data_IF_654949436707
#
_entry.id   IF_654949436707
#
_cell.length_a   1.000
_cell.length_b   1.000
_cell.length_c   1.000
_cell.angle_alpha   90.00
_cell.angle_beta   90.00
_cell.angle_gamma   90.00
#
_symmetry.space_group_name_H-M   'P 1'
#
loop_
_entity.id
_entity.type
_entity.pdbx_description
1 polymer ?
#
# COMPACT_ATOMS: atom_id res chain seq x y z
N UNK A 1 15.17 2.03 13.38
CA UNK A 1 16.84 1.95 12.42
C UNK A 1 16.70 2.93 11.83
N UNK A 2 17.90 3.45 11.42
CA UNK A 2 18.03 4.49 10.09
C UNK A 2 18.75 3.90 9.37
N UNK A 3 18.69 4.08 7.96
CA UNK A 3 18.71 3.63 6.43
C UNK A 3 20.22 3.16 6.57
N UNK A 4 20.66 1.84 5.99
CA UNK A 4 22.18 1.97 6.09
C UNK A 4 22.50 2.66 4.91
N UNK A 5 22.29 3.02 3.45
CA UNK A 5 22.10 4.07 2.55
C UNK A 5 21.60 5.01 2.07
N UNK A 6 21.50 5.90 1.56
CA UNK A 6 20.75 6.91 0.96
C UNK A 6 19.58 6.02 -0.14
N UNK A 7 18.51 6.61 -0.34
CA UNK A 7 18.01 6.38 -2.53
C UNK A 7 18.89 6.21 -3.08
N UNK A 8 18.92 5.36 -4.38
CA UNK A 8 19.34 5.14 -5.62
C UNK A 8 18.76 6.68 -6.18
N UNK A 9 19.50 7.43 -6.56
CA UNK A 9 19.30 8.71 -7.27
C UNK A 9 18.66 7.97 -9.00
N UNK A 10 17.40 8.36 -9.39
CA UNK A 10 16.69 8.10 -10.56
C UNK A 10 17.86 7.92 -11.56
N UNK A 11 17.31 7.25 -12.61
CA UNK A 11 18.53 6.78 -13.93
C UNK A 11 18.49 7.97 -14.96
N UNK A 12 17.05 8.70 -15.08
CA UNK A 12 16.76 9.76 -15.62
C UNK A 12 17.33 11.00 -15.68
N UNK A 13 18.00 11.35 -14.19
CA UNK A 13 18.70 12.55 -13.56
C UNK A 13 17.07 13.41 -12.82
N UNK A 14 16.28 12.47 -12.79
CA UNK A 14 15.14 13.50 -12.35
C UNK A 14 15.32 13.72 -11.06
N UNK A 15 14.90 14.89 -9.94
CA UNK A 15 14.94 14.76 -8.68
C UNK A 15 13.57 15.43 -8.60
N UNK A 16 13.16 14.97 -6.76
CA UNK A 16 12.31 15.73 -6.58
C UNK A 16 12.24 16.89 -6.26
N UNK A 17 10.75 17.73 -6.19
CA UNK A 17 11.25 19.10 -6.62
C UNK A 17 11.12 19.47 -4.95
N UNK A 18 11.96 20.61 -4.26
CA UNK A 18 12.40 21.29 -3.32
C UNK A 18 11.18 21.68 -2.64
N UNK A 19 10.64 21.05 -1.66
CA UNK A 19 9.45 21.94 -1.40
C UNK A 19 9.67 22.75 0.83
N UNK A 20 8.53 23.34 1.00
CA UNK A 20 8.83 23.37 2.45
C UNK A 20 8.35 22.36 3.51
N UNK A 21 8.58 21.91 4.20
CA UNK A 21 8.41 20.84 5.31
C UNK A 21 6.75 20.91 5.51
N UNK A 22 5.73 21.73 5.34
CA UNK A 22 4.91 21.64 5.85
C UNK A 22 4.47 21.82 4.58
N UNK A 23 4.85 21.24 3.20
CA UNK A 23 3.94 21.60 2.21
C UNK A 23 4.05 19.82 1.72
N UNK A 24 5.03 19.55 2.28
CA UNK A 24 5.14 17.96 2.09
C UNK A 24 3.98 17.10 3.01
N UNK A 25 3.35 16.07 2.33
CA UNK A 25 2.33 15.46 2.57
C UNK A 25 3.13 14.14 3.42
N UNK A 26 2.24 14.19 4.56
CA UNK A 26 2.83 12.93 5.42
C UNK A 26 2.26 11.82 4.91
N UNK A 27 1.44 11.28 4.27
CA UNK A 27 0.88 10.12 3.75
C UNK A 27 0.43 10.25 2.48
N UNK A 28 0.75 9.22 1.44
CA UNK A 28 0.77 9.58 0.01
C UNK A 28 0.14 7.96 -0.06
N UNK A 29 -0.91 7.71 -0.52
CA UNK A 29 -1.96 6.77 -0.83
C UNK A 29 -1.85 6.58 -2.61
N UNK A 30 -1.41 5.32 -3.25
CA UNK A 30 -1.06 4.59 -4.71
C UNK A 30 -2.03 3.92 -5.21
N UNK A 31 -2.77 4.71 -6.12
CA UNK A 31 -3.11 2.94 -6.95
C UNK A 31 -2.66 3.14 -8.24
N UNK A 32 -1.92 1.63 -8.63
CA UNK A 32 -0.69 1.52 -9.64
C UNK A 32 -1.72 0.91 -10.34
N UNK A 33 -2.52 1.48 -11.15
CA UNK A 33 -3.79 1.36 -12.45
C UNK A 33 -2.60 1.35 -13.98
N UNK A 34 -3.02 0.29 -14.62
CA UNK A 34 -2.33 0.52 -16.16
C UNK A 34 -1.49 -0.09 -16.57
N UNK A 35 -0.94 -1.19 -15.80
CA UNK A 35 0.04 -2.27 -15.90
C UNK A 35 -0.28 -3.35 -17.40
N UNK A 36 -1.11 -3.35 -17.48
CA UNK A 36 -1.88 -4.18 -18.45
C UNK A 36 -2.22 -3.97 -19.78
N UNK A 37 -2.90 -1.92 -19.77
CA UNK A 37 -2.57 -1.07 -20.90
C UNK A 37 -1.43 -1.41 -21.25
N UNK A 38 -0.94 -0.69 -20.57
CA UNK A 38 0.72 -0.20 -20.83
C UNK A 38 1.45 -1.62 -21.37
N UNK A 39 1.55 -3.05 -20.85
CA UNK A 39 1.91 -3.84 -22.05
C UNK A 39 1.00 -4.03 -23.24
N UNK A 40 0.08 -4.02 -23.11
CA UNK A 40 -0.75 -4.15 -24.45
C UNK A 40 -0.25 -3.36 -25.38
N UNK A 41 -0.14 -1.55 -25.10
CA UNK A 41 0.21 -1.00 -26.38
C UNK A 41 1.26 -1.21 -26.60
N UNK A 42 2.09 -1.80 -25.91
CA UNK A 42 3.85 -2.93 -26.65
C UNK A 42 3.76 -3.86 -27.07
N UNK A 43 2.74 -4.69 -27.27
CA UNK A 43 2.57 -6.07 -27.66
C UNK A 43 3.32 -6.94 -26.56
N UNK A 44 3.24 -6.24 -25.27
CA UNK A 44 3.50 -7.31 -24.09
C UNK A 44 2.19 -8.43 -23.69
N UNK A 45 2.86 -9.10 -22.86
CA UNK A 45 1.62 -9.77 -21.95
C UNK A 45 1.66 -8.90 -20.60
N UNK A 46 0.42 -8.85 -19.85
CA UNK A 46 -0.29 -8.56 -19.22
C UNK A 46 0.87 -8.48 -17.58
N UNK A 47 1.36 -10.07 -17.65
CA UNK A 47 1.82 -10.50 -16.45
C UNK A 47 3.39 -9.36 -16.90
N UNK A 48 3.97 -9.11 -18.13
CA UNK A 48 5.36 -8.45 -18.17
C UNK A 48 5.21 -6.94 -17.53
N UNK A 49 3.65 -6.54 -17.91
CA UNK A 49 3.29 -5.24 -17.41
C UNK A 49 3.17 -5.06 -16.00
N UNK A 50 3.26 -6.02 -14.90
CA UNK A 50 3.22 -5.77 -13.80
C UNK A 50 4.62 -6.49 -13.45
N UNK A 51 5.22 -6.97 -13.66
CA UNK A 51 6.98 -7.66 -13.62
C UNK A 51 7.63 -5.81 -13.67
N UNK A 52 6.98 -4.97 -14.83
CA UNK A 52 7.55 -3.87 -14.96
C UNK A 52 7.25 -2.80 -13.70
N UNK A 53 6.41 -3.18 -12.99
CA UNK A 53 5.61 -2.49 -12.12
C UNK A 53 6.16 -2.26 -10.79
N UNK A 54 6.68 -3.17 -10.53
CA UNK A 54 7.76 -3.15 -9.63
C UNK A 54 8.54 -1.87 -9.38
N UNK A 55 9.09 -2.12 -10.68
CA UNK A 55 10.38 -1.28 -10.62
C UNK A 55 9.80 0.23 -10.78
N UNK A 56 8.43 0.48 -11.36
CA UNK A 56 8.27 1.94 -10.66
C UNK A 56 7.97 1.92 -9.81
N UNK A 57 7.23 1.51 -8.49
CA UNK A 57 7.20 1.49 -7.19
C UNK A 57 8.13 1.53 -6.39
N UNK A 58 9.16 1.02 -6.73
CA UNK A 58 10.79 1.44 -6.37
C UNK A 58 11.21 2.85 -6.50
N UNK A 59 10.81 3.12 -7.42
CA UNK A 59 11.27 4.57 -7.90
C UNK A 59 10.38 5.32 -7.42
N UNK A 60 9.43 5.03 -7.09
CA UNK A 60 8.21 5.93 -5.24
C UNK A 60 8.41 5.56 -4.26
N UNK A 61 9.22 4.55 -4.30
CA UNK A 61 9.40 4.40 -2.61
C UNK A 61 10.92 5.62 -2.32
N UNK A 62 11.51 4.80 -3.28
CA UNK A 62 13.02 6.19 -3.33
C UNK A 62 12.97 7.25 -3.60
N UNK A 63 11.46 8.16 -4.34
CA UNK A 63 11.23 9.19 -4.66
C UNK A 63 10.70 10.03 -3.14
N UNK A 64 10.27 8.75 -2.61
CA UNK A 64 9.39 9.15 -1.35
C UNK A 64 10.25 9.41 -0.13
N UNK A 65 11.33 8.55 -0.10
CA UNK A 65 12.54 8.60 0.91
C UNK A 65 12.73 10.11 0.05
N UNK A 66 13.56 10.31 -0.66
CA UNK A 66 14.11 12.28 -1.35
C UNK A 66 13.30 13.10 -0.91
N UNK A 67 11.89 13.12 -0.98
CA UNK A 67 10.89 13.90 -0.64
C UNK A 67 10.70 13.66 1.19
N UNK A 68 11.44 13.32 2.06
CA UNK A 68 11.06 13.01 3.30
C UNK A 68 9.51 12.58 3.67
N UNK A 69 8.76 11.98 2.85
CA UNK A 69 7.48 11.07 2.92
C UNK A 69 7.37 10.38 3.72
N UNK A 70 6.64 10.07 5.30
CA UNK A 70 7.10 9.56 5.72
C UNK A 70 5.77 8.20 5.56
N UNK A 71 5.14 7.95 5.59
CA UNK A 71 4.06 7.14 5.44
C UNK A 71 3.78 6.96 3.50
N UNK A 72 3.68 5.97 3.25
CA UNK A 72 3.03 5.39 1.81
C UNK A 72 2.62 4.02 2.00
N UNK A 73 1.51 4.30 0.99
CA UNK A 73 0.46 2.89 0.92
C UNK A 73 0.21 2.98 -0.60
N UNK A 74 0.60 1.61 -0.79
CA UNK A 74 0.48 0.89 -2.12
C UNK A 74 -0.73 -0.07 -2.10
N UNK A 75 -1.49 -0.20 -3.07
CA UNK A 75 -2.54 -1.27 -3.16
C UNK A 75 -1.83 -1.76 -4.58
N UNK A 76 -1.52 -3.43 -3.84
CA UNK A 76 -1.28 -4.47 -4.61
C UNK A 76 -2.00 -5.48 -4.70
N UNK A 77 -2.94 -5.59 -4.16
CA UNK A 77 -3.69 -7.13 -4.67
C UNK A 77 -5.19 -6.16 -4.04
N UNK A 78 -6.34 -5.93 -4.23
CA UNK A 78 -7.57 -5.52 -3.54
C UNK A 78 -8.56 -7.02 -3.65
N UNK A 79 -9.58 -6.92 -3.02
CA UNK A 79 -10.54 -7.77 -2.12
C UNK A 79 -11.23 -8.61 -4.20
N UNK A 80 -11.30 -7.42 -4.82
CA UNK A 80 -12.17 -7.54 -6.11
C UNK A 80 -11.18 -8.37 -7.02
N UNK A 81 -10.14 -8.40 -6.58
CA UNK A 81 -9.26 -9.19 -7.74
C UNK A 81 -9.24 -10.69 -7.87
N UNK A 82 -9.73 -11.15 -6.77
CA UNK A 82 -10.32 -12.81 -6.56
C UNK A 82 -11.32 -12.96 -7.94
N UNK A 83 -11.49 -11.99 -8.39
CA UNK A 83 -12.99 -12.34 -9.33
C UNK A 83 -12.44 -11.99 -10.84
N UNK A 84 -10.78 -11.84 -10.71
CA UNK A 84 -9.92 -12.33 -12.31
C UNK A 84 -9.77 -13.98 -12.57
N UNK A 85 -9.86 -13.94 -13.66
CA UNK A 85 -9.03 -15.50 -14.10
C UNK A 85 -8.39 -16.52 -12.91
N UNK A 86 -8.66 -17.85 -12.49
CA UNK A 86 -8.00 -18.40 -11.94
C UNK A 86 -6.57 -18.62 -12.41
N UNK A 87 -5.97 -18.75 -13.01
CA UNK A 87 -4.61 -18.45 -13.67
C UNK A 87 -3.64 -16.90 -13.73
N UNK A 88 -4.62 -15.66 -13.43
CA UNK A 88 -3.88 -14.02 -13.29
C UNK A 88 -3.97 -14.26 -11.71
N UNK A 89 -5.21 -14.89 -11.15
CA UNK A 89 -5.15 -14.90 -9.61
C UNK A 89 -3.63 -15.73 -9.24
N UNK A 90 -3.78 -16.92 -9.31
CA UNK A 90 -2.46 -17.67 -9.17
C UNK A 90 -1.34 -16.85 -9.79
N UNK A 91 -1.22 -16.36 -10.56
CA UNK A 91 0.25 -15.34 -11.12
C UNK A 91 0.78 -14.35 -10.23
N UNK A 92 -0.72 -13.59 -9.82
CA UNK A 92 -0.26 -12.45 -9.16
C UNK A 92 -0.07 -12.66 -7.80
N UNK A 93 -0.62 -13.82 -6.88
CA UNK A 93 -0.22 -14.68 -5.62
C UNK A 93 1.08 -14.97 -5.73
N UNK A 94 1.83 -15.57 -6.46
CA UNK A 94 3.13 -16.07 -7.11
C UNK A 94 3.52 -14.53 -6.94
N UNK A 95 3.32 -13.52 -8.13
CA UNK A 95 4.09 -12.36 -8.30
C UNK A 95 4.29 -11.76 -6.74
N UNK A 96 3.61 -11.28 -5.95
CA UNK A 96 3.64 -10.55 -4.53
C UNK A 96 4.37 -11.11 -3.46
N UNK A 97 4.07 -12.68 -3.27
CA UNK A 97 5.27 -13.00 -2.63
C UNK A 97 6.76 -13.21 -3.03
N UNK A 98 6.76 -13.38 -4.29
CA UNK A 98 8.57 -13.05 -5.33
C UNK A 98 8.78 -11.53 -4.74
N UNK A 99 7.83 -10.75 -5.43
CA UNK A 99 8.18 -9.50 -4.54
C UNK A 99 8.87 -8.85 -3.44
N UNK A 100 7.87 -9.47 -2.19
CA UNK A 100 8.32 -8.96 -1.13
C UNK A 100 9.32 -9.74 -0.89
N UNK A 101 9.26 -11.19 -1.18
CA UNK A 101 10.66 -12.12 -0.54
C UNK A 101 12.49 -11.28 -0.96
N UNK A 102 12.58 -11.19 -2.29
CA UNK A 102 13.66 -10.33 -3.17
C UNK A 102 13.55 -9.27 -2.45
N UNK A 103 12.90 -8.07 -2.30
CA UNK A 103 13.21 -6.65 -1.91
C UNK A 103 12.89 -6.35 -1.13
N UNK A 104 11.96 -7.43 0.76
CA UNK A 104 12.91 -6.64 1.86
C UNK A 104 13.78 -6.42 2.18
N UNK A 105 14.65 -7.12 1.57
CA UNK A 105 16.64 -6.97 1.96
C UNK A 105 16.78 -5.64 1.80
N UNK A 106 16.31 -5.08 0.30
CA UNK A 106 16.95 -3.75 0.03
C UNK A 106 16.25 -2.43 1.02
N UNK A 107 14.56 -3.07 1.13
CA UNK A 107 13.88 -1.90 2.22
C UNK A 107 14.51 -2.02 3.27
N UNK A 108 14.47 -3.28 3.89
CA UNK A 108 15.13 -3.05 5.36
C UNK A 108 16.95 -1.83 5.18
N UNK A 109 17.87 -2.20 3.96
CA UNK A 109 18.63 -1.23 3.86
C UNK A 109 18.40 0.33 4.02
N UNK A 110 16.93 0.73 3.35
CA UNK A 110 16.75 1.62 3.20
C UNK A 110 15.74 2.30 4.48
N UNK A 111 15.89 1.47 5.67
CA UNK A 111 15.22 2.36 6.16
C UNK A 111 13.52 1.98 6.48
N UNK A 112 13.11 1.39 5.42
CA UNK A 112 12.02 1.00 5.16
C UNK A 112 11.35 0.53 6.00
N UNK A 113 10.17 0.68 7.31
CA UNK A 113 9.20 -0.75 7.56
C UNK A 113 8.32 -0.68 7.38
N UNK A 114 8.18 -2.01 6.63
CA UNK A 114 7.13 -2.50 6.30
C UNK A 114 5.51 -2.74 6.87
N UNK A 115 4.25 -2.19 6.45
CA UNK A 115 3.08 -3.02 7.39
C UNK A 115 2.74 -3.97 6.11
N UNK A 116 1.46 -4.67 6.65
CA UNK A 116 0.70 -5.10 5.94
C UNK A 116 -1.11 -5.00 6.31
N UNK A 117 -1.61 -4.00 5.11
CA UNK A 117 -3.33 -4.00 4.98
C UNK A 117 -3.85 -4.90 4.50
N UNK A 118 -4.79 -5.90 5.30
CA UNK A 118 -5.41 -6.98 4.18
C UNK A 118 -5.83 -7.87 5.18
N UNK A 119 -6.90 -8.90 4.33
CA UNK A 119 -7.03 -10.15 5.29
C UNK A 119 -6.43 -10.95 4.72
N UNK A 120 -6.47 -11.81 5.99
CA UNK A 120 -5.84 -13.27 5.65
C UNK A 120 -6.78 -14.36 5.11
N UNK A 121 -7.80 -14.77 4.70
CA UNK A 121 -8.83 -15.75 4.42
C UNK A 121 -8.56 -15.70 3.03
N UNK A 122 -8.47 -16.61 2.60
CA UNK A 122 -8.05 -16.90 0.65
C UNK A 122 -6.69 -16.42 0.57
N UNK A 123 -5.36 -15.33 0.99
CA UNK A 123 -4.37 -15.41 1.23
C UNK A 123 -3.40 -16.61 0.97
N UNK A 124 -3.29 -17.23 0.09
CA UNK A 124 -1.80 -17.75 0.11
C UNK A 124 -0.72 -17.90 1.54
N UNK A 125 -0.83 -18.79 2.01
CA UNK A 125 0.08 -19.38 3.51
C UNK A 125 1.57 -18.53 3.07
N UNK A 126 2.17 -18.76 1.84
CA UNK A 126 3.38 -18.43 1.41
C UNK A 126 3.60 -16.81 1.70
N UNK A 127 2.88 -16.26 1.11
CA UNK A 127 2.72 -14.84 0.59
C UNK A 127 2.38 -14.15 2.02
N UNK A 128 1.72 -14.59 2.89
CA UNK A 128 1.54 -14.24 4.79
C UNK A 128 2.86 -14.41 5.41
N UNK A 129 3.71 -15.60 5.15
CA UNK A 129 4.68 -15.75 5.62
C UNK A 129 6.06 -14.55 4.96
N UNK A 130 5.80 -14.27 3.99
CA UNK A 130 6.76 -13.29 3.83
C UNK A 130 6.64 -11.54 4.13
N UNK A 131 4.62 -11.81 4.04
CA UNK A 131 4.61 -10.26 4.89
C UNK A 131 4.63 -10.07 6.15
N UNK A 132 4.51 -10.86 6.76
CA UNK A 132 4.95 -11.20 8.06
C UNK A 132 6.35 -11.52 8.44
N UNK A 133 7.34 -12.28 8.02
CA UNK A 133 8.47 -11.65 8.05
C UNK A 133 9.39 -10.59 7.33
N UNK A 134 9.10 -10.05 6.32
CA UNK A 134 9.21 -8.23 6.17
C UNK A 134 8.72 -7.56 7.00
N UNK A 135 7.54 -7.52 7.77
CA UNK A 135 6.61 -6.79 8.65
C UNK A 135 8.35 -6.86 10.44
N UNK A 136 8.51 -7.94 10.82
CA UNK A 136 9.30 -8.35 11.88
C UNK A 136 10.31 -7.95 11.62
N UNK A 137 11.24 -8.16 10.10
CA UNK A 137 12.76 -7.49 9.94
C UNK A 137 12.87 -6.48 9.81
N UNK A 138 11.89 -5.37 9.58
CA UNK A 138 11.65 -3.70 9.41
C UNK A 138 11.28 -3.41 10.43
N UNK A 139 10.46 -4.33 11.61
CA UNK A 139 10.07 -3.30 12.60
C UNK A 139 10.22 -2.48 13.33
N UNK A 140 11.51 -2.14 13.61
CA UNK A 140 12.13 -0.88 14.07
C UNK A 140 12.81 0.01 13.18
N UNK A 141 12.34 0.50 11.94
CA UNK A 141 12.86 0.78 10.99
C UNK A 141 11.96 2.24 10.90
N UNK A 142 12.83 3.30 10.79
CA UNK A 142 12.43 5.01 10.98
C UNK A 142 12.16 5.54 9.77
N UNK A 143 12.48 5.26 8.37
CA UNK A 143 12.92 6.50 7.42
C UNK A 143 11.82 6.46 6.40
N UNK A 144 11.13 5.60 6.55
CA UNK A 144 9.33 5.77 5.83
C UNK A 144 8.71 4.57 5.90
N UNK A 145 7.18 4.46 6.79
CA UNK A 145 6.31 3.41 7.04
C UNK A 145 6.04 3.02 5.45
N UNK A 146 6.39 1.49 4.57
CA UNK A 146 5.40 1.53 3.33
C UNK A 146 4.72 0.29 3.79
N UNK A 147 2.95 0.67 3.75
CA UNK A 147 2.07 -0.36 3.55
C UNK A 147 1.58 -0.89 2.63
N UNK A 148 2.08 -2.22 2.42
CA UNK A 148 1.34 -3.13 1.39
C UNK A 148 -0.34 -3.26 1.91
N UNK A 149 -0.79 -2.88 0.41
CA UNK A 149 -2.48 -3.32 0.78
C UNK A 149 -2.42 -4.56 -0.03
N UNK A 150 -2.49 -5.64 0.58
CA UNK A 150 -2.62 -7.28 -0.33
C UNK A 150 -4.23 -8.12 0.08
N UNK A 151 -4.75 -7.90 -0.47
CA UNK A 151 -6.35 -8.88 -0.45
C UNK A 151 -6.89 -7.58 0.72
N UNK A 152 -6.70 -6.48 0.10
CA UNK A 152 -7.30 -5.05 0.93
C UNK A 152 -8.62 -4.68 0.09
N UNK A 153 -9.63 -4.45 0.93
CA UNK A 153 -10.77 -3.66 0.04
C UNK A 153 -10.91 -2.91 0.98
N UNK A 154 -11.91 -1.32 1.31
CA UNK A 154 -11.84 -0.17 2.39
C UNK A 154 -13.19 -0.90 3.23
N UNK A 155 -13.98 -1.48 2.42
CA UNK A 155 -15.59 -1.76 2.53
C UNK A 155 -15.28 -3.31 3.52
N UNK A 156 -14.36 -3.69 3.42
CA UNK A 156 -14.03 -5.21 4.05
C UNK A 156 -13.15 -4.49 5.38
N UNK A 157 -12.38 -4.09 5.26
CA UNK A 157 -11.58 -3.58 6.57
C UNK A 157 -13.18 -2.93 7.86
N UNK A 158 -13.51 -1.84 7.26
CA UNK A 158 -14.87 -1.42 7.57
C UNK A 158 -15.63 -2.32 8.60
N UNK A 159 -16.23 -3.36 7.56
CA UNK A 159 -16.89 -4.72 8.59
C UNK A 159 -16.57 -5.23 9.42
N UNK A 160 -15.04 -5.49 9.21
CA UNK A 160 -14.36 -6.35 10.14
C UNK A 160 -14.20 -5.93 11.58
N UNK A 161 -13.84 -4.22 11.24
CA UNK A 161 -13.54 -3.44 12.60
C UNK A 161 -14.92 -3.26 13.35
N UNK A 162 -15.79 -2.80 12.76
CA UNK A 162 -16.99 -2.96 13.30
C UNK A 162 -18.00 -4.44 13.72
N UNK A 163 -17.26 -5.36 13.01
CA UNK A 163 -16.94 -6.47 14.26
C UNK A 163 -16.71 -7.36 15.14
N UNK A 164 -16.01 -6.52 15.12
CA UNK A 164 -14.74 -6.38 16.21
C UNK A 164 -15.35 -5.70 17.48
N UNK A 165 -15.92 -4.42 17.19
CA UNK A 165 -16.35 -3.58 18.05
C UNK A 165 -17.67 -4.24 18.70
N UNK A 166 -18.44 -4.81 17.84
CA UNK A 166 -19.90 -5.09 18.13
C UNK A 166 -19.63 -6.15 19.28
N UNK A 167 -18.54 -7.16 19.09
CA UNK A 167 -17.92 -8.02 19.81
C UNK A 167 -17.45 -7.64 21.25
N UNK A 168 -16.80 -7.15 21.31
CA UNK A 168 -16.40 -6.15 22.29
C UNK A 168 -16.91 -5.15 22.89
N UNK A 169 -18.13 -4.61 22.77
CA UNK A 169 -19.10 -4.62 23.41
C UNK A 169 -20.34 -5.52 23.87
N UNK A 170 -20.74 -6.27 23.33
CA UNK A 170 -20.88 -7.88 23.66
C UNK A 170 -20.77 -8.04 25.10
N UNK A 171 -19.36 -8.27 25.09
CA UNK A 171 -18.15 -8.55 26.05
C UNK A 171 -18.41 -7.26 27.11
N UNK A 172 -18.75 -6.36 26.95
CA UNK A 172 -18.92 -5.25 28.08
C UNK A 172 -17.45 -4.54 28.26
N UNK A 173 -16.52 -4.80 26.98
CA UNK A 173 -15.60 -4.02 27.28
C UNK A 173 -15.25 -2.81 26.42
N UNK A 174 -16.45 -2.84 25.74
CA UNK A 174 -17.23 -1.24 25.02
C UNK A 174 -18.40 -0.74 25.75
N UNK A 175 -18.48 0.68 25.51
CA UNK A 175 -19.74 1.04 25.84
C UNK A 175 -19.98 1.39 24.39
N UNK A 176 -21.34 1.47 23.99
CA UNK A 176 -22.01 1.69 22.50
C UNK A 176 -21.57 3.08 23.09
N UNK A 177 -22.08 3.70 23.98
CA UNK A 177 -22.64 5.18 23.76
C UNK A 177 -21.36 6.08 23.67
N UNK A 178 -20.16 5.24 23.90
CA UNK A 178 -19.15 5.91 23.90
C UNK A 178 -17.88 5.47 23.04
N UNK A 179 -18.58 4.98 21.64
CA UNK A 179 -17.53 4.38 20.42
C UNK A 179 -17.42 5.94 19.46
N UNK A 180 -16.88 6.24 19.46
CA UNK A 180 -16.17 7.72 18.49
C UNK A 180 -15.28 7.30 17.38
N UNK A 181 -15.36 8.06 16.40
CA UNK A 181 -14.48 7.80 15.17
C UNK A 181 -13.03 7.11 15.81
N UNK A 182 -12.37 8.16 16.85
CA UNK A 182 -11.44 7.58 17.56
C UNK A 182 -11.05 6.09 17.47
N UNK A 183 -12.10 5.61 18.28
CA UNK A 183 -12.54 3.96 18.73
C UNK A 183 -12.41 3.41 17.34
N UNK A 184 -13.68 3.85 16.54
CA UNK A 184 -13.29 2.52 14.95
C UNK A 184 -11.92 2.84 14.73
N UNK A 185 -11.45 3.76 14.45
CA UNK A 185 -9.70 4.08 13.27
C UNK A 185 -8.41 3.09 15.11
N UNK A 186 -9.21 2.82 15.80
CA UNK A 186 -8.10 1.30 16.56
C UNK A 186 -8.21 -0.21 16.32
N UNK A 187 -9.77 0.03 15.53
CA UNK A 187 -9.60 -1.36 15.19
C UNK A 187 -9.93 -1.81 13.12
N UNK A 188 -8.93 -0.67 12.32
CA UNK A 188 -8.94 -0.60 11.31
C UNK A 188 -7.57 -1.60 11.02
N UNK A 189 -7.47 -1.99 10.04
CA UNK A 189 -5.87 -2.79 9.88
C UNK A 189 -4.59 -2.12 10.53
N UNK A 190 -4.00 -0.84 10.19
CA UNK A 190 -3.31 -0.85 10.66
C UNK A 190 -3.67 1.10 11.21
N UNK A 191 -3.53 0.94 12.11
CA UNK A 191 -4.87 2.30 13.13
C UNK A 191 -3.42 3.19 13.82
N UNK A 192 -2.18 2.89 13.31
CA UNK A 192 -1.00 3.83 13.79
C UNK A 192 0.04 4.78 12.43
N UNK A 193 -1.01 4.39 11.09
CA UNK A 193 -0.89 5.25 10.10
C UNK A 193 -1.39 5.99 10.02
N UNK A 194 -1.29 7.31 9.84
CA UNK A 194 -2.34 8.57 9.91
C UNK A 194 -3.55 8.47 8.84
N UNK A 195 -4.11 9.20 8.68
CA UNK A 195 -5.31 9.79 6.99
C UNK A 195 -4.54 9.72 5.88
N UNK A 196 -4.67 9.87 5.14
CA UNK A 196 -3.63 10.45 3.58
C UNK A 196 -4.38 11.88 3.70
N UNK A 197 -3.54 11.93 3.33
CA UNK A 197 -3.19 13.76 3.06
C UNK A 197 -3.00 13.76 1.03
N UNK A 198 -2.65 13.08 0.94
CA UNK A 198 -2.74 12.56 -0.78
C UNK A 198 -2.51 11.37 -1.39
N UNK A 199 -4.14 11.52 -2.20
CA UNK A 199 -4.68 10.09 -3.09
C UNK A 199 -4.15 9.94 -4.75
N UNK A 200 -3.25 9.19 -5.22
CA UNK A 200 -2.74 9.46 -6.17
C UNK A 200 -3.30 7.94 -7.13
N UNK A 201 -3.70 7.96 -8.52
CA UNK A 201 -4.26 6.76 -9.37
C UNK A 201 -3.32 7.38 -10.63
N UNK A 202 -2.65 6.66 -11.44
CA UNK A 202 -2.58 6.16 -12.35
C UNK A 202 -3.74 6.28 -13.51
N UNK A 203 -3.85 6.33 -14.59
CA UNK A 203 -4.33 5.60 -16.11
C UNK A 203 -6.07 6.19 -15.89
N UNK A 204 -5.73 7.56 -15.64
CA UNK A 204 -7.04 8.61 -16.35
C UNK A 204 -8.50 8.38 -15.15
N UNK A 205 -8.21 6.64 -14.33
CA UNK A 205 -9.39 6.64 -13.87
C UNK A 205 -9.43 7.79 -12.40
N UNK A 206 -10.90 7.88 -12.60
CA UNK A 206 -11.24 8.70 -11.53
C UNK A 206 -12.00 8.54 -10.27
N UNK A 207 -11.70 7.14 -9.78
CA UNK A 207 -12.34 6.47 -8.58
C UNK A 207 -11.25 6.18 -7.35
N UNK A 208 -11.68 5.95 -6.60
CA UNK A 208 -11.09 4.75 -5.14
C UNK A 208 -10.83 3.49 -5.37
N UNK A 209 -11.45 2.68 -5.99
CA UNK A 209 -11.86 1.72 -6.20
C UNK A 209 -11.77 1.25 -5.12
N UNK A 210 -12.60 1.25 -4.06
CA UNK A 210 -12.60 0.70 -2.24
C UNK A 210 -10.84 0.39 -1.70
N UNK A 211 -10.11 1.87 -2.06
CA UNK A 211 -9.06 1.86 -1.18
C UNK A 211 -8.84 2.92 -0.23
N UNK A 212 -8.69 2.69 1.11
CA UNK A 212 -8.43 3.49 1.78
C UNK A 212 -9.33 4.59 2.49
N UNK A 213 -10.72 3.83 2.16
CA UNK A 213 -12.22 4.63 2.40
C UNK A 213 -12.23 5.59 3.57
N UNK A 214 -11.68 5.01 4.65
CA UNK A 214 -11.51 5.97 5.88
C UNK A 214 -10.68 6.67 6.05
N UNK A 215 -9.66 6.31 5.88
CA UNK A 215 -8.72 7.22 5.74
C UNK A 215 -8.19 8.48 4.46
N UNK A 216 -8.98 7.99 3.70
CA UNK A 216 -9.42 9.68 2.31
C UNK A 216 -10.22 10.27 2.62
N UNK A 217 -10.97 10.13 3.70
CA UNK A 217 -12.07 11.38 3.89
C UNK A 217 -11.94 12.70 3.71
N UNK A 218 -10.29 13.20 4.13
CA UNK A 218 -9.93 14.46 4.25
C UNK A 218 -8.63 14.21 2.73
N UNK A 219 -8.69 13.34 1.95
CA UNK A 219 -7.32 13.69 1.31
C UNK A 219 -7.69 14.13 -0.06
N UNK A 220 -6.42 15.05 -0.46
CA UNK A 220 -6.55 15.60 -2.11
C UNK A 220 -6.22 14.23 -2.82
N UNK A 221 -6.65 14.40 -4.25
CA UNK A 221 -6.96 13.23 -5.55
C UNK A 221 -6.22 13.94 -6.20
N UNK A 222 -5.35 13.36 -6.88
CA UNK A 222 -4.68 13.28 -8.02
C UNK A 222 -5.12 12.10 -8.95
N UNK A 223 -5.33 12.67 -9.89
CA UNK A 223 -5.42 11.50 -11.22
C UNK A 223 -4.43 11.91 -12.46
N UNK A 224 -3.86 11.01 -12.92
CA UNK A 224 -2.76 10.94 -13.96
C UNK A 224 -3.20 10.05 -15.45
N UNK A 225 -3.26 10.63 -16.32
CA UNK A 225 -3.66 9.50 -17.43
C UNK A 225 -2.35 8.64 -17.82
N UNK A 226 -1.57 9.30 -17.32
CA UNK A 226 -0.25 8.19 -16.96
C UNK A 226 -0.81 6.81 -17.05
N UNK A 227 -0.31 5.38 -17.25
CA UNK A 227 -0.11 4.41 -17.32
C UNK A 227 0.88 3.86 -16.44
N UNK A 228 0.56 2.88 -15.43
CA UNK A 228 1.49 2.94 -14.59
C UNK A 228 1.75 0.71 -15.19
N UNK A 229 3.12 0.67 -15.79
CA UNK A 229 4.42 1.53 -15.02
C UNK A 229 4.89 2.81 -15.33
#
# INVERSE_FOLDING_TARGET
RPAKHGPTPHPSGARPPRLPAELIPRHVAIVMDGNGRWAKQRGLKRTDGHARGEFALFDVIEGAIEMGIPYLSAYAFSTENWKRSPEEVRWLMGFNRDVIHRRRDQLDALGVRIRWAGRRPKLWKSVIRELTQAQEQSADNTVLTLQFCVNYGGRAEIVDATREIARQAAEGRINPDHISEKTFRTHLDEPEIPDVDLFWRSSGEQRLSNFLLWQNAYSEMVFSDKLWP
#
